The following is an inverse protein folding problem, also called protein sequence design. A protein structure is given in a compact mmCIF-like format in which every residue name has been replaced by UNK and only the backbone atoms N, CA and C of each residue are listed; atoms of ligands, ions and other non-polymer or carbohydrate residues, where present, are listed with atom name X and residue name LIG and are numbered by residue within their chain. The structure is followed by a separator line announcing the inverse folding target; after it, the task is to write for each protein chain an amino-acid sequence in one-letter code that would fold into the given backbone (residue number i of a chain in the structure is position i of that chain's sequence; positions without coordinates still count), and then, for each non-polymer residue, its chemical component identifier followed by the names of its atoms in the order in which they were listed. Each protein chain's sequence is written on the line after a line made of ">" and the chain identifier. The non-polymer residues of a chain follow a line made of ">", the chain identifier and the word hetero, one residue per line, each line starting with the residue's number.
data_IF_952140032137
#
_entry.id   IF_952140032137
#
_cell.length_a   1.000
_cell.length_b   1.000
_cell.length_c   1.000
_cell.angle_alpha   90.00
_cell.angle_beta   90.00
_cell.angle_gamma   90.00
#
_symmetry.space_group_name_H-M   'P 1'
#
loop_
_entity.id
_entity.type
_entity.pdbx_description
1 polymer ?
#
# COMPACT_ATOMS: atom_id res chain seq x y z
N UNK A 1 -15.07 -4.29 24.64
CA UNK A 1 -15.75 -4.04 23.56
C UNK A 1 -14.70 -3.14 23.26
N UNK A 2 -14.04 -3.02 22.00
CA UNK A 2 -13.53 -1.93 21.04
C UNK A 2 -14.64 -1.49 20.39
N UNK A 3 -15.23 -0.24 20.37
CA UNK A 3 -16.36 0.59 19.88
C UNK A 3 -15.96 1.11 18.10
N UNK A 4 -16.28 -0.22 17.39
CA UNK A 4 -16.37 -0.74 15.80
C UNK A 4 -17.00 0.65 14.96
N UNK A 5 -16.84 1.63 16.56
CA UNK A 5 -17.33 3.26 15.17
C UNK A 5 -16.39 4.13 14.65
N UNK A 6 -15.18 3.61 15.38
CA UNK A 6 -14.03 3.98 14.94
C UNK A 6 -13.24 3.58 13.31
N UNK A 7 -12.76 4.84 13.07
CA UNK A 7 -11.75 4.28 12.20
C UNK A 7 -10.42 3.44 12.26
N UNK A 8 -10.14 2.44 10.60
CA UNK A 8 -9.14 1.57 11.54
C UNK A 8 -8.03 2.01 11.71
N UNK A 9 -7.72 3.19 10.99
CA UNK A 9 -6.24 4.29 10.84
C UNK A 9 -6.68 5.66 10.86
N UNK A 10 -5.89 6.39 11.78
CA UNK A 10 -5.87 7.98 11.94
C UNK A 10 -4.70 8.23 11.70
N UNK A 11 -4.54 9.28 10.67
CA UNK A 11 -3.10 9.47 10.46
C UNK A 11 -3.43 11.29 10.84
N UNK A 12 -2.27 11.72 11.58
CA UNK A 12 -2.37 12.96 12.57
C UNK A 12 -1.24 14.13 12.53
N UNK A 13 -1.76 15.50 11.79
CA UNK A 13 -0.68 16.37 11.92
C UNK A 13 0.19 16.24 10.78
N UNK A 14 -0.44 15.51 9.55
CA UNK A 14 0.64 15.81 8.27
C UNK A 14 0.55 16.60 7.78
N UNK A 15 1.48 17.07 6.78
CA UNK A 15 1.02 17.60 5.33
C UNK A 15 0.48 16.78 4.20
N UNK A 16 -0.66 16.29 3.46
CA UNK A 16 -1.35 15.63 2.57
C UNK A 16 -1.27 16.06 1.28
N UNK A 17 -0.19 15.64 0.78
CA UNK A 17 0.02 16.25 -0.57
C UNK A 17 -0.95 15.14 -2.15
N UNK A 18 -1.56 16.18 -3.04
CA UNK A 18 -2.71 15.29 -3.76
C UNK A 18 -2.33 16.38 -5.31
N UNK A 19 -2.34 16.11 -6.14
CA UNK A 19 -2.25 16.03 -7.65
C UNK A 19 -3.26 17.62 -7.93
N UNK A 20 -3.98 18.58 -6.80
CA UNK A 20 -3.88 19.47 -6.38
C UNK A 20 -3.40 20.46 -5.74
N UNK A 21 -2.48 19.93 -4.95
CA UNK A 21 -1.59 20.98 -4.03
C UNK A 21 -1.68 19.93 -2.96
N UNK A 22 -0.47 20.50 -2.02
CA UNK A 22 -0.32 20.61 -1.01
C UNK A 22 -1.10 21.03 0.62
N UNK A 23 -1.31 20.50 1.58
CA UNK A 23 -2.16 21.31 3.06
C UNK A 23 -2.16 20.09 3.98
N UNK A 24 -1.91 21.46 5.01
CA UNK A 24 -1.88 20.66 6.71
C UNK A 24 -3.68 20.20 6.47
N UNK A 25 -3.33 18.36 6.83
CA UNK A 25 -4.42 17.78 7.50
C UNK A 25 -4.35 16.46 7.76
N UNK A 26 -5.63 15.69 8.43
CA UNK A 26 -5.69 14.62 8.78
C UNK A 26 -6.27 13.38 8.20
N UNK A 27 -6.20 12.45 8.07
CA UNK A 27 -6.54 11.33 7.32
C UNK A 27 -7.05 10.06 8.09
N UNK A 28 -9.08 10.01 7.59
CA UNK A 28 -9.26 8.66 8.24
C UNK A 28 -9.21 7.61 7.14
N UNK A 29 -9.05 6.54 7.61
CA UNK A 29 -9.08 5.28 7.10
C UNK A 29 -9.81 4.52 7.21
N UNK A 30 -11.09 3.20 6.79
CA UNK A 30 -11.78 2.20 7.46
C UNK A 30 -12.51 1.09 6.34
N UNK A 31 -11.74 0.16 6.62
CA UNK A 31 -12.45 -0.82 5.53
C UNK A 31 -11.27 -0.71 4.09
N UNK A 32 -9.90 -0.38 4.53
CA UNK A 32 -9.18 -0.18 3.48
C UNK A 32 -9.45 0.57 2.49
N UNK A 33 -10.26 2.02 3.15
CA UNK A 33 -10.51 2.83 1.96
C UNK A 33 -10.41 4.56 3.12
N UNK A 34 -9.86 5.42 1.90
CA UNK A 34 -9.58 6.41 2.79
C UNK A 34 -11.45 7.42 3.17
N UNK A 35 -11.86 7.37 4.28
CA UNK A 35 -13.26 7.84 4.85
C UNK A 35 -13.31 9.10 4.60
N UNK A 36 -12.01 9.88 5.14
CA UNK A 36 -11.70 11.85 5.62
C UNK A 36 -10.72 12.17 5.08
N UNK A 37 -10.29 12.98 4.55
CA UNK A 37 -8.97 14.05 4.71
C UNK A 37 -10.07 15.19 5.17
N UNK A 38 -9.64 15.75 6.16
CA UNK A 38 -9.96 17.01 6.98
C UNK A 38 -8.86 17.89 7.76
N UNK A 39 -9.07 18.91 8.08
CA UNK A 39 -8.18 20.04 8.87
C UNK A 39 -7.91 19.26 10.18
N UNK A 40 -8.63 18.49 10.70
CA UNK A 40 -8.61 18.14 11.89
C UNK A 40 -9.64 16.59 12.00
N UNK A 41 -8.92 15.63 12.95
CA UNK A 41 -9.84 14.95 12.77
C UNK A 41 -9.36 13.59 14.81
N UNK A 42 -8.68 15.18 15.01
CA UNK A 42 -8.39 14.46 16.08
C UNK A 42 -9.45 14.17 17.41
N UNK A 43 -10.48 14.42 16.91
CA UNK A 43 -11.88 13.98 17.62
C UNK A 43 -12.23 12.90 17.75
N UNK A 44 -11.20 11.84 16.78
CA UNK A 44 -11.82 10.41 16.31
C UNK A 44 -11.02 9.54 17.07
N UNK A 45 -9.75 9.93 17.02
CA UNK A 45 -8.62 9.26 17.86
C UNK A 45 -8.99 8.56 19.10
N UNK A 46 -9.97 8.34 19.99
CA UNK A 46 -10.73 7.47 20.77
C UNK A 46 -11.10 6.91 20.52
N UNK A 47 -11.05 6.72 19.37
CA UNK A 47 -11.94 5.50 18.55
C UNK A 47 -11.07 4.78 17.35
N UNK A 48 -10.36 5.16 16.80
CA UNK A 48 -9.41 4.97 16.15
C UNK A 48 -8.89 3.24 16.84
N UNK A 49 -8.24 2.30 15.55
CA UNK A 49 -7.76 1.41 16.51
C UNK A 49 -6.01 1.35 15.86
N UNK A 50 -5.69 2.09 15.26
CA UNK A 50 -4.42 2.90 14.93
C UNK A 50 -4.35 4.07 14.74
N UNK A 51 -3.67 5.50 15.45
CA UNK A 51 -3.40 6.23 15.60
C UNK A 51 -1.56 6.69 15.22
N UNK A 52 -1.64 7.45 13.98
CA UNK A 52 -0.31 7.84 13.47
C UNK A 52 0.09 9.16 13.49
N UNK A 53 1.07 9.20 14.08
CA UNK A 53 1.73 10.85 14.18
C UNK A 53 2.38 11.46 12.93
N UNK A 54 1.81 12.05 12.46
CA UNK A 54 2.90 12.40 10.95
C UNK A 54 3.58 13.90 11.16
N UNK A 55 3.09 14.72 12.32
CA UNK A 55 3.66 16.01 12.12
C UNK A 55 5.21 16.25 12.01
N UNK A 56 5.08 17.22 10.97
CA UNK A 56 6.25 17.34 10.75
C UNK A 56 6.70 16.43 8.86
N UNK A 57 5.81 15.72 8.25
CA UNK A 57 5.89 14.89 7.89
C UNK A 57 4.90 14.76 6.42
N UNK A 58 5.27 14.32 5.56
CA UNK A 58 4.44 14.89 4.09
C UNK A 58 3.41 13.21 4.45
N UNK A 59 2.84 13.12 3.74
CA UNK A 59 1.32 12.10 3.84
C UNK A 59 1.17 12.25 2.50
N UNK A 60 1.66 11.12 1.83
CA UNK A 60 1.89 10.59 0.36
C UNK A 60 0.58 10.03 -0.22
N UNK A 61 -0.05 9.98 -1.50
CA UNK A 61 -0.69 8.45 -2.09
C UNK A 61 0.92 7.39 -2.28
N UNK A 62 0.25 6.41 -1.87
CA UNK A 62 1.16 5.15 -2.49
C UNK A 62 1.70 5.40 -4.01
N UNK A 63 2.84 5.14 -3.98
CA UNK A 63 3.69 4.93 -5.45
C UNK A 63 3.15 3.59 -6.41
N UNK A 64 3.30 3.81 -7.42
CA UNK A 64 2.49 3.29 -8.43
C UNK A 64 3.52 2.95 -9.62
N UNK A 65 4.12 1.68 -9.66
CA UNK A 65 5.77 1.37 -10.33
C UNK A 65 4.33 1.14 -11.83
N UNK A 66 5.15 1.57 -12.91
CA UNK A 66 4.07 1.11 -14.04
C UNK A 66 5.21 0.39 -14.93
N UNK A 67 6.17 -0.20 -14.52
CA UNK A 67 7.30 -0.72 -15.17
C UNK A 67 8.35 -1.42 -14.20
N UNK A 68 7.74 -2.54 -13.69
CA UNK A 68 9.04 -3.70 -12.76
C UNK A 68 8.64 -5.02 -13.09
N UNK A 69 10.01 -5.56 -13.02
CA UNK A 69 10.20 -6.80 -13.02
C UNK A 69 10.08 -7.80 -11.85
N UNK A 70 8.73 -8.20 -11.18
CA UNK A 70 8.90 -8.77 -10.12
C UNK A 70 9.28 -10.36 -10.16
N UNK A 71 10.36 -10.80 -9.81
CA UNK A 71 10.68 -12.56 -9.51
C UNK A 71 9.13 -13.36 -9.14
N UNK A 72 8.64 -13.96 -9.94
CA UNK A 72 7.83 -14.90 -9.50
C UNK A 72 8.57 -15.99 -8.80
N UNK A 73 7.85 -16.46 -7.99
CA UNK A 73 8.27 -17.78 -7.17
C UNK A 73 8.85 -19.10 -7.91
N UNK A 74 9.81 -20.26 -7.42
CA UNK A 74 10.17 -21.30 -8.16
C UNK A 74 10.06 -22.03 -6.72
N UNK A 75 10.65 -23.83 -7.12
CA UNK A 75 10.80 -24.46 -6.06
C UNK A 75 12.33 -24.24 -5.09
N UNK A 76 13.13 -23.28 -5.99
CA UNK A 76 14.00 -22.78 -5.11
C UNK A 76 14.05 -21.53 -4.15
N UNK A 77 13.02 -20.72 -4.92
CA UNK A 77 12.51 -19.55 -4.25
C UNK A 77 11.54 -19.08 -4.04
N UNK A 78 10.38 -20.06 -3.24
CA UNK A 78 8.97 -20.01 -3.50
C UNK A 78 8.60 -18.50 -2.78
N UNK A 79 8.87 -17.95 -1.85
CA UNK A 79 8.59 -16.44 -1.44
C UNK A 79 9.38 -15.50 -1.94
N UNK A 80 10.19 -15.31 -3.51
CA UNK A 80 10.31 -14.34 -4.23
C UNK A 80 9.50 -13.37 -4.29
N UNK A 81 8.35 -13.41 -4.75
CA UNK A 81 7.00 -12.50 -4.83
C UNK A 81 7.22 -11.59 -3.33
N UNK A 82 6.92 -12.49 -2.49
CA UNK A 82 6.55 -11.76 -1.57
C UNK A 82 7.86 -10.69 -0.96
N UNK A 83 8.90 -11.28 -1.10
CA UNK A 83 9.79 -10.37 -0.69
C UNK A 83 10.62 -9.35 -1.77
N UNK A 84 10.03 -9.32 -3.44
CA UNK A 84 10.32 -8.32 -3.51
C UNK A 84 8.68 -7.67 -3.59
N UNK A 85 8.20 -7.83 -3.17
CA UNK A 85 6.53 -6.92 -2.88
C UNK A 85 7.23 -6.09 -1.80
N UNK A 86 7.72 -6.71 -0.45
CA UNK A 86 7.71 -6.20 0.77
C UNK A 86 8.73 -5.21 0.84
N UNK A 87 9.77 -5.83 -0.43
CA UNK A 87 10.88 -4.05 -0.51
C UNK A 87 10.38 -3.17 -1.21
N UNK A 88 9.34 -3.37 -2.07
CA UNK A 88 8.50 -1.76 -2.82
C UNK A 88 7.61 -1.92 -1.71
N UNK A 89 7.17 -2.42 -0.78
CA UNK A 89 6.17 -1.20 0.44
C UNK A 89 6.91 -0.41 0.97
N UNK A 90 8.08 -0.80 1.47
CA UNK A 90 8.78 -0.22 2.44
C UNK A 90 9.62 0.93 1.72
N UNK A 91 9.41 0.92 0.24
CA UNK A 91 10.00 1.72 -0.59
C UNK A 91 8.92 3.09 -0.65
N UNK A 92 7.52 2.47 -0.27
CA UNK A 92 6.20 2.83 -0.45
C UNK A 92 5.63 3.04 -1.75
N UNK A 93 6.11 2.04 -2.23
CA UNK A 93 5.44 1.67 -3.83
C UNK A 93 4.00 1.03 -3.18
N UNK A 94 2.77 0.50 -3.55
CA UNK A 94 1.95 -0.06 -2.96
C UNK A 94 1.07 -0.17 -4.37
N UNK A 95 1.27 -0.04 -5.44
CA UNK A 95 0.86 -0.59 -6.61
C UNK A 95 2.19 -0.89 -7.83
N UNK A 96 1.83 -1.77 -8.68
CA UNK A 96 2.94 -2.49 -9.65
C UNK A 96 2.18 -3.17 -10.53
N UNK A 97 2.66 -2.69 -12.30
CA UNK A 97 2.58 -3.00 -13.31
C UNK A 97 3.78 -4.19 -13.76
N UNK A 98 3.55 -5.14 -13.17
CA UNK A 98 4.61 -6.26 -13.32
C UNK A 98 4.86 -6.92 -14.55
N UNK A 99 5.67 -6.79 -15.54
CA UNK A 99 6.17 -7.10 -16.59
C UNK A 99 6.25 -8.32 -16.58
N UNK A 100 6.11 -9.80 -16.85
CA UNK A 100 6.27 -10.99 -16.52
C UNK A 100 7.50 -11.22 -17.75
N UNK A 101 8.43 -11.47 -17.65
CA UNK A 101 9.79 -11.82 -18.57
C UNK A 101 9.75 -13.56 -18.33
N UNK A 102 8.50 -14.33 -19.63
CA UNK A 102 8.64 -15.84 -19.63
C UNK A 102 10.27 -15.66 -20.29
N UNK A 103 11.21 -16.53 -19.46
CA UNK A 103 12.09 -17.06 -19.83
C UNK A 103 12.28 -17.55 -21.24
N UNK A 104 13.24 -17.84 -22.50
CA UNK A 104 13.28 -18.34 -23.88
C UNK A 104 12.62 -19.84 -23.20
N UNK A 105 11.60 -20.19 -23.87
CA UNK A 105 10.82 -21.19 -23.98
C UNK A 105 9.59 -21.22 -22.79
N UNK A 106 8.93 -19.93 -23.25
CA UNK A 106 7.70 -20.10 -22.57
C UNK A 106 6.59 -20.68 -23.12
N UNK A 107 6.42 -21.55 -22.23
CA UNK A 107 5.15 -22.98 -22.18
C UNK A 107 3.91 -21.96 -21.57
N UNK A 108 2.66 -22.32 -21.82
CA UNK A 108 1.54 -22.43 -21.16
C UNK A 108 1.74 -22.49 -19.70
N UNK A 109 2.51 -23.52 -19.30
CA UNK A 109 2.90 -23.59 -18.04
C UNK A 109 3.72 -22.53 -17.53
N UNK A 110 4.45 -21.97 -18.02
CA UNK A 110 4.79 -20.65 -17.23
C UNK A 110 4.21 -19.88 -16.89
N UNK A 111 3.22 -19.74 -18.27
CA UNK A 111 2.53 -18.53 -17.74
C UNK A 111 1.72 -18.94 -16.45
N UNK A 112 0.92 -20.58 -16.72
CA UNK A 112 0.23 -20.62 -15.45
C UNK A 112 0.57 -20.75 -14.11
N UNK A 113 1.85 -20.83 -13.54
CA UNK A 113 2.90 -20.87 -12.33
C UNK A 113 3.11 -19.50 -12.40
N UNK A 114 2.95 -18.35 -13.06
CA UNK A 114 2.27 -16.85 -12.78
C UNK A 114 1.68 -16.61 -11.70
N UNK A 115 0.09 -16.98 -12.37
CA UNK A 115 -0.86 -16.46 -11.94
C UNK A 115 -0.74 -17.59 -10.34
N UNK A 116 -0.85 -18.73 -10.36
CA UNK A 116 -0.84 -19.24 -8.76
C UNK A 116 -0.22 -19.06 -8.23
N UNK A 117 1.23 -18.31 -8.22
CA UNK A 117 1.97 -17.65 -7.25
C UNK A 117 1.54 -16.18 -6.71
N UNK A 118 0.68 -15.40 -7.08
CA UNK A 118 0.02 -14.56 -6.64
C UNK A 118 -0.93 -14.89 -5.40
N UNK A 119 -1.99 -15.82 -5.31
CA UNK A 119 -2.70 -16.51 -4.33
C UNK A 119 -2.53 -16.08 -2.77
#
# INVERSE_FOLDING_TARGET
>A
MIDATGPDLLIVGGTVVTAAGSRRADVAVRGGRIEAVERDLSGRSGGAATVVDASGLLVLPGCIDVHTHTRVASDAEPDRFYRDSLAAAFGGTTTFLAFNNPGTGSSEAAHRSILTGID
#
